data_IF_739093494102
#
_entry.id   IF_739093494102
#
_cell.length_a   1.000
_cell.length_b   1.000
_cell.length_c   1.000
_cell.angle_alpha   90.00
_cell.angle_beta   90.00
_cell.angle_gamma   90.00
#
_symmetry.space_group_name_H-M   'P 1'
#
loop_
_entity.id
_entity.type
_entity.pdbx_description
1 polymer ?
#
# COMPACT_ATOMS: atom_id res chain seq x y z
N UNK A 1 30.91 -42.87 29.72
CA UNK A 1 31.05 -42.02 28.50
C UNK A 1 32.22 -41.56 28.14
N UNK A 2 33.01 -41.86 26.59
CA UNK A 2 34.24 -41.81 26.47
C UNK A 2 34.33 -39.69 25.80
N UNK A 3 35.45 -38.89 26.78
CA UNK A 3 35.60 -37.51 26.39
C UNK A 3 35.46 -36.74 24.80
N UNK A 4 35.41 -38.20 24.18
CA UNK A 4 35.75 -37.91 22.24
C UNK A 4 33.91 -37.67 22.06
N UNK A 5 32.86 -38.19 22.64
CA UNK A 5 32.00 -38.22 22.52
C UNK A 5 31.13 -37.20 23.30
N UNK A 6 31.47 -36.54 23.84
CA UNK A 6 31.11 -34.82 24.64
C UNK A 6 31.20 -34.36 23.61
N UNK A 7 32.50 -34.14 23.48
CA UNK A 7 33.10 -33.44 22.24
C UNK A 7 32.46 -33.04 21.08
N UNK A 8 32.28 -34.20 20.48
CA UNK A 8 31.41 -34.49 19.00
C UNK A 8 29.43 -33.61 19.61
N UNK A 9 28.93 -34.01 20.64
CA UNK A 9 27.88 -33.65 20.34
C UNK A 9 27.70 -32.15 20.85
N UNK A 10 28.88 -31.39 21.47
CA UNK A 10 29.07 -30.07 21.45
C UNK A 10 28.98 -29.48 20.02
N UNK A 11 29.89 -30.13 19.56
CA UNK A 11 29.98 -29.60 17.91
C UNK A 11 29.00 -29.44 16.95
N UNK A 12 28.06 -30.55 17.01
CA UNK A 12 26.74 -30.54 16.70
C UNK A 12 25.95 -29.75 16.80
N UNK A 13 25.76 -29.32 18.16
CA UNK A 13 24.98 -28.37 18.90
C UNK A 13 25.37 -26.97 18.22
N UNK A 14 26.41 -26.45 18.41
CA UNK A 14 27.22 -25.53 17.78
C UNK A 14 27.00 -25.16 15.88
N UNK A 15 26.67 -26.22 15.70
CA UNK A 15 26.63 -26.31 14.05
C UNK A 15 25.01 -26.03 14.09
N UNK A 16 23.97 -26.71 14.54
CA UNK A 16 22.51 -26.78 14.10
C UNK A 16 22.36 -25.48 15.17
N UNK A 17 22.74 -24.51 16.11
CA UNK A 17 22.15 -23.65 16.63
C UNK A 17 22.88 -22.96 15.88
N UNK A 18 24.15 -22.43 14.72
CA UNK A 18 24.90 -21.64 14.18
C UNK A 18 23.70 -21.51 12.72
N UNK A 19 23.06 -22.69 12.21
CA UNK A 19 22.20 -23.11 11.40
C UNK A 19 20.88 -22.40 11.53
N UNK A 20 20.25 -22.39 12.83
CA UNK A 20 18.84 -22.05 13.24
C UNK A 20 19.29 -20.40 13.41
N UNK A 21 20.16 -19.58 13.68
CA UNK A 21 20.52 -18.26 14.39
C UNK A 21 20.33 -17.93 12.28
N UNK A 22 21.44 -18.56 11.11
CA UNK A 22 20.74 -17.97 10.41
C UNK A 22 19.92 -17.99 9.47
N UNK A 23 18.99 -18.94 9.86
CA UNK A 23 17.60 -19.09 9.13
C UNK A 23 17.30 -18.03 9.61
N UNK A 24 16.78 -17.69 11.03
CA UNK A 24 15.72 -16.57 11.98
C UNK A 24 16.58 -15.59 10.94
N UNK A 25 17.39 -15.25 11.17
CA UNK A 25 18.48 -13.99 10.42
C UNK A 25 17.69 -13.42 9.23
N UNK A 26 17.38 -15.11 8.17
CA UNK A 26 17.33 -14.45 6.82
C UNK A 26 16.04 -14.11 6.65
N UNK A 27 14.88 -15.38 7.79
CA UNK A 27 13.43 -14.83 7.18
C UNK A 27 13.02 -13.33 7.85
N UNK A 28 13.82 -12.67 8.70
CA UNK A 28 13.98 -11.41 9.33
C UNK A 28 14.18 -10.68 8.31
N UNK A 29 14.99 -10.82 7.80
CA UNK A 29 15.61 -10.04 6.49
C UNK A 29 14.40 -9.94 5.11
N UNK A 30 14.04 -10.97 4.79
CA UNK A 30 12.96 -11.22 4.13
C UNK A 30 11.82 -10.33 4.35
N UNK A 31 11.53 -10.40 5.25
CA UNK A 31 10.09 -10.03 5.85
C UNK A 31 10.60 -8.54 6.02
N UNK A 32 11.40 -7.75 6.71
CA UNK A 32 11.59 -6.72 6.43
C UNK A 32 11.81 -5.95 5.07
N UNK A 33 12.04 -6.40 4.46
CA UNK A 33 12.64 -6.18 2.74
C UNK A 33 11.02 -5.99 2.15
N UNK A 34 10.29 -7.28 2.30
CA UNK A 34 8.99 -6.93 2.09
C UNK A 34 7.94 -5.90 2.67
N UNK A 35 7.99 -6.02 3.92
CA UNK A 35 7.51 -4.95 4.73
C UNK A 35 8.30 -3.14 3.94
N UNK A 36 8.70 -3.02 3.39
CA UNK A 36 9.12 -1.95 3.35
C UNK A 36 9.18 -1.73 1.78
N UNK A 37 8.74 -2.73 0.62
CA UNK A 37 7.85 -2.46 -0.14
C UNK A 37 6.58 -2.53 -0.08
N UNK A 38 6.06 -2.56 0.76
CA UNK A 38 4.45 -2.67 1.46
C UNK A 38 4.30 -0.91 1.78
N UNK A 39 5.19 -0.48 2.37
CA UNK A 39 4.93 1.00 2.65
C UNK A 39 5.29 1.90 1.82
N UNK A 40 6.36 1.49 0.97
CA UNK A 40 6.67 2.46 -0.48
C UNK A 40 5.44 2.58 -1.20
N UNK A 41 4.69 1.29 -1.54
CA UNK A 41 3.50 1.20 -2.28
C UNK A 41 2.28 1.83 -1.20
N UNK A 42 1.89 1.86 -0.23
CA UNK A 42 1.21 2.75 0.47
C UNK A 42 1.54 4.31 0.29
N UNK A 43 2.25 4.68 0.63
CA UNK A 43 2.51 6.01 0.32
C UNK A 43 2.75 6.22 -0.85
N UNK A 44 3.18 5.61 -1.97
CA UNK A 44 3.01 6.08 -3.50
C UNK A 44 1.24 6.16 -3.99
N UNK A 45 0.57 5.18 -3.16
CA UNK A 45 -0.88 5.11 -3.37
C UNK A 45 -1.31 6.50 -2.57
N UNK A 46 -1.04 6.89 -1.56
CA UNK A 46 -1.82 8.17 -0.84
C UNK A 46 -1.27 9.05 -1.24
N UNK A 47 -0.02 9.79 -1.88
CA UNK A 47 0.51 10.62 -2.50
C UNK A 47 0.25 10.84 -3.82
N UNK A 48 -0.37 9.72 -4.96
CA UNK A 48 -1.09 9.63 -6.01
C UNK A 48 -2.60 9.68 -5.64
N UNK A 49 -3.11 9.20 -5.02
CA UNK A 49 -4.49 9.68 -5.05
C UNK A 49 -4.55 11.01 -4.58
N UNK A 50 -4.35 11.91 -3.65
CA UNK A 50 -4.08 13.37 -3.61
C UNK A 50 -3.73 13.82 -4.53
N UNK A 51 -2.80 13.78 -5.20
CA UNK A 51 -2.25 14.09 -6.87
C UNK A 51 -3.52 14.31 -7.75
N UNK A 52 -4.38 13.05 -7.76
CA UNK A 52 -5.32 12.96 -8.48
C UNK A 52 -6.72 13.87 -8.11
N UNK A 53 -6.77 13.98 -7.06
CA UNK A 53 -7.84 14.52 -6.04
C UNK A 53 -7.13 16.34 -6.49
N UNK A 54 -6.40 16.66 -6.49
CA UNK A 54 -5.68 18.07 -6.42
C UNK A 54 -6.18 18.75 -8.17
N UNK A 55 -5.74 17.59 -9.20
CA UNK A 55 -5.77 17.89 -10.98
C UNK A 55 -7.52 17.88 -10.99
N UNK A 56 -7.96 17.25 -10.57
CA UNK A 56 -9.47 16.68 -10.75
C UNK A 56 -9.83 18.19 -10.65
N UNK A 57 -9.54 18.69 -9.32
CA UNK A 57 -9.99 20.15 -9.20
C UNK A 57 -9.76 21.15 -9.66
N UNK A 58 -8.47 20.98 -10.16
CA UNK A 58 -7.93 22.33 -11.30
C UNK A 58 -8.50 21.90 -12.58
N UNK A 59 -8.83 20.53 -12.78
CA UNK A 59 -9.40 20.42 -14.22
C UNK A 59 -11.10 21.35 -14.10
N UNK A 60 -11.67 21.09 -12.79
CA UNK A 60 -12.81 21.57 -12.54
C UNK A 60 -12.58 23.57 -12.81
N UNK A 61 -11.76 23.88 -12.21
CA UNK A 61 -12.02 25.48 -12.47
C UNK A 61 -11.17 25.85 -13.67
N UNK A 62 -9.67 25.42 -14.78
CA UNK A 62 -9.02 25.85 -15.49
C UNK A 62 -9.81 25.40 -16.92
N UNK A 63 -10.59 23.78 -16.80
CA UNK A 63 -11.26 23.37 -18.42
C UNK A 63 -10.12 23.15 -19.15
N UNK A 64 -8.46 22.89 -18.47
CA UNK A 64 -7.13 22.68 -20.29
C UNK A 64 -6.94 21.68 -20.71
N UNK A 65 -6.73 20.89 -21.85
CA UNK A 65 -6.04 19.80 -21.88
C UNK A 65 -5.05 19.19 -20.97
N UNK A 66 -4.02 20.27 -19.87
CA UNK A 66 -3.00 20.26 -19.27
C UNK A 66 -3.73 19.14 -18.12
N UNK A 67 -4.53 19.54 -17.23
CA UNK A 67 -5.35 18.92 -16.07
C UNK A 67 -5.61 17.14 -16.41
N UNK A 68 -5.95 17.44 -17.77
CA UNK A 68 -6.90 16.46 -18.38
C UNK A 68 -5.36 14.66 -18.48
N UNK A 69 -4.48 15.42 -18.99
CA UNK A 69 -2.97 14.66 -19.29
C UNK A 69 -2.22 14.38 -17.95
N UNK A 70 -2.19 15.14 -17.02
CA UNK A 70 -1.62 15.18 -15.84
C UNK A 70 -2.78 14.20 -14.86
N UNK A 71 -3.64 14.30 -14.86
CA UNK A 71 -4.48 13.50 -14.34
C UNK A 71 -4.18 11.73 -14.92
N UNK A 72 -4.58 11.22 -16.60
CA UNK A 72 -4.44 10.26 -16.81
C UNK A 72 -2.96 9.37 -17.07
N UNK A 73 -1.63 10.46 -16.65
CA UNK A 73 -0.87 10.08 -16.42
C UNK A 73 -0.61 9.49 -15.22
N UNK A 74 -1.12 10.37 -14.04
CA UNK A 74 -1.30 9.57 -12.25
C UNK A 74 -1.97 8.42 -12.49
N UNK A 75 -3.12 8.49 -12.79
CA UNK A 75 -4.31 7.35 -12.98
C UNK A 75 -3.42 6.01 -13.18
N UNK A 76 -2.63 6.09 -14.67
CA UNK A 76 -2.07 5.04 -14.98
C UNK A 76 -0.63 4.42 -14.18
N UNK A 77 0.08 5.73 -13.75
CA UNK A 77 0.88 5.00 -12.67
C UNK A 77 0.39 4.52 -11.54
N UNK A 78 -0.73 4.81 -11.16
CA UNK A 78 -1.09 4.20 -9.67
C UNK A 78 -2.05 2.71 -10.14
N UNK A 79 -2.60 2.66 -11.72
CA UNK A 79 -2.93 1.43 -11.95
C UNK A 79 -2.11 0.46 -12.05
N UNK A 80 -0.69 0.78 -12.38
CA UNK A 80 0.61 -0.20 -12.48
C UNK A 80 1.14 -0.46 -11.38
N UNK A 81 0.99 -0.31 -10.12
CA UNK A 81 1.18 -0.21 -8.53
C UNK A 81 0.05 -1.27 -7.73
N UNK A 82 -1.44 -1.02 -8.35
CA UNK A 82 -2.00 -1.40 -8.07
C UNK A 82 -2.18 -3.04 -8.71
N UNK A 83 -1.54 -2.96 -9.87
CA UNK A 83 -1.61 -4.49 -10.55
C UNK A 83 -0.73 -5.46 -10.30
N UNK A 84 0.36 -4.25 -9.06
CA UNK A 84 1.12 -5.79 -8.50
C UNK A 84 0.16 -6.15 -7.22
N UNK A 85 0.65 -7.72 -6.86
CA UNK A 85 0.34 -8.26 -6.08
C UNK A 85 1.57 -8.16 -4.56
N UNK A 86 1.00 -7.54 -3.86
CA UNK A 86 1.65 -6.96 -2.88
C UNK A 86 1.12 -7.49 -1.25
N UNK A 87 -0.28 -7.76 -1.45
CA UNK A 87 -0.76 -7.61 -0.14
C UNK A 87 -1.53 -9.20 -0.03
N UNK A 88 -0.93 -9.97 0.27
CA UNK A 88 -0.94 -11.46 0.21
C UNK A 88 -1.71 -12.16 0.68
N UNK A 89 -1.60 -11.52 2.28
CA UNK A 89 -2.32 -12.18 3.74
C UNK A 89 -3.58 -11.57 3.66
N UNK A 90 -4.95 -12.31 4.26
CA UNK A 90 -6.18 -12.47 3.80
C UNK A 90 -7.06 -10.62 4.57
N UNK A 91 -6.28 -10.64 5.62
CA UNK A 91 -6.85 -9.43 6.38
C UNK A 91 -6.08 -8.04 5.46
N UNK A 92 -5.05 -8.35 4.73
CA UNK A 92 -4.58 -6.67 3.82
C UNK A 92 -5.84 -7.05 2.52
N UNK A 93 -5.35 -7.94 1.98
CA UNK A 93 -6.41 -8.51 0.31
C UNK A 93 -8.15 -7.66 1.12
N UNK A 94 -8.03 -7.98 1.46
CA UNK A 94 -9.75 -6.93 1.87
C UNK A 94 -9.62 -5.63 1.91
N UNK A 95 -8.36 -5.20 2.26
CA UNK A 95 -8.39 -3.61 2.43
C UNK A 95 -7.70 -3.21 1.04
N UNK A 96 -6.90 -3.65 0.56
CA UNK A 96 -6.61 -3.83 -0.87
C UNK A 96 -7.35 -3.70 -1.79
N UNK A 97 -8.41 -4.61 -2.01
CA UNK A 97 -9.37 -5.08 -3.09
C UNK A 97 -10.37 -3.68 -2.76
N UNK A 98 -10.74 -3.26 -1.49
CA UNK A 98 -11.40 -2.06 -1.32
C UNK A 98 -10.81 -1.00 -1.79
N UNK A 99 -9.53 -0.51 -1.88
CA UNK A 99 -8.88 0.53 -2.64
C UNK A 99 -9.08 0.27 -4.17
N UNK A 100 -8.76 -0.92 -4.63
CA UNK A 100 -9.14 -1.17 -6.23
C UNK A 100 -10.01 -0.60 -6.63
N UNK A 101 -11.28 -1.54 -5.81
CA UNK A 101 -12.56 -0.54 -5.96
C UNK A 101 -13.57 0.65 -5.94
N UNK A 102 -12.16 1.75 -5.01
CA UNK A 102 -12.23 2.98 -4.89
C UNK A 102 -11.63 3.86 -6.10
N UNK A 103 -10.68 3.13 -6.84
CA UNK A 103 -9.59 3.58 -7.75
C UNK A 103 -10.42 3.49 -9.18
N UNK A 104 -11.34 2.67 -9.11
CA UNK A 104 -11.71 2.15 -10.46
C UNK A 104 -12.96 3.36 -10.30
N UNK A 105 -14.02 3.23 -8.90
CA UNK A 105 -14.65 4.32 -8.83
C UNK A 105 -14.43 6.08 -9.35
N UNK A 106 -13.41 6.76 -8.68
CA UNK A 106 -12.05 8.01 -9.17
C UNK A 106 -12.28 7.81 -10.81
N UNK A 107 -12.06 6.82 -11.20
CA UNK A 107 -11.54 7.16 -12.75
C UNK A 107 -12.86 7.01 -13.47
N UNK A 108 -14.13 6.36 -13.19
CA UNK A 108 -15.11 6.50 -13.39
C UNK A 108 -15.97 7.72 -13.46
N UNK A 109 -15.66 8.96 -11.91
CA UNK A 109 -16.39 10.07 -11.99
C UNK A 109 -15.67 10.73 -12.82
N UNK A 110 -14.03 10.74 -12.78
CA UNK A 110 -13.27 11.74 -13.62
C UNK A 110 -14.02 11.47 -15.23
N UNK A 111 -13.95 10.38 -15.63
CA UNK A 111 -14.45 10.74 -17.00
C UNK A 111 -15.78 10.92 -16.94
N UNK A 112 -16.82 10.61 -16.01
CA UNK A 112 -18.03 11.57 -16.24
C UNK A 112 -17.81 13.06 -15.96
N UNK A 113 -16.92 13.61 -15.48
CA UNK A 113 -16.62 15.35 -14.96
C UNK A 113 -15.99 15.31 -16.61
N UNK A 114 -15.64 14.47 -17.45
CA UNK A 114 -14.49 14.77 -18.61
C UNK A 114 -16.14 15.45 -19.86
N UNK A 115 -17.19 14.33 -19.53
CA UNK A 115 -18.12 13.78 -20.78
C UNK A 115 -19.14 15.29 -20.46
N UNK A 116 -18.95 15.49 -19.43
CA UNK A 116 -20.04 16.98 -18.80
C UNK A 116 -19.15 18.65 -19.76
N UNK A 117 -18.13 18.19 -19.70
CA UNK A 117 -17.06 19.12 -19.86
C UNK A 117 -17.63 19.04 -21.62
N UNK A 118 -17.58 18.38 -22.18
CA UNK A 118 -17.84 18.09 -23.51
C UNK A 118 -19.40 18.39 -24.42
N UNK A 119 -20.18 18.88 -23.47
CA UNK A 119 -21.48 19.41 -23.13
C UNK A 119 -21.36 20.89 -23.89
N UNK A 120 -22.55 21.13 -24.55
CA UNK A 120 -22.17 22.96 -25.10
C UNK A 120 -22.70 24.01 -23.95
N UNK A 121 -22.22 24.73 -23.79
CA UNK A 121 -22.33 25.54 -22.78
C UNK A 121 -23.25 26.13 -22.29
N UNK A 122 -24.64 26.09 -23.13
CA UNK A 122 -25.99 26.23 -23.02
C UNK A 122 -26.13 25.41 -21.77
N UNK A 123 -25.83 24.46 -21.97
CA UNK A 123 -26.70 23.01 -21.36
C UNK A 123 -25.54 22.67 -20.04
N UNK A 124 -24.37 23.23 -20.13
CA UNK A 124 -23.17 23.18 -19.06
C UNK A 124 -24.07 23.98 -17.87
N UNK A 125 -24.47 25.31 -18.15
CA UNK A 125 -24.73 26.40 -17.78
C UNK A 125 -25.98 26.11 -16.92
N UNK A 126 -26.63 25.02 -17.35
CA UNK A 126 -28.03 25.20 -16.82
C UNK A 126 -27.68 24.81 -15.20
N UNK A 127 -28.72 24.84 -14.31
CA UNK A 127 -28.40 24.80 -12.79
C UNK A 127 -28.60 24.11 -12.29
N UNK A 128 -29.09 22.94 -12.84
CA UNK A 128 -29.10 21.00 -12.57
C UNK A 128 -27.75 20.38 -13.30
N UNK A 129 -27.10 20.93 -13.96
CA UNK A 129 -26.03 20.81 -14.42
C UNK A 129 -24.32 20.82 -13.55
N UNK A 130 -24.69 22.36 -13.43
CA UNK A 130 -23.69 22.93 -12.59
C UNK A 130 -23.37 21.73 -10.77
N UNK A 131 -24.54 21.61 -10.33
CA UNK A 131 -25.15 21.06 -9.20
C UNK A 131 -24.41 19.32 -9.36
N UNK A 132 -24.72 18.49 -10.76
CA UNK A 132 -23.89 17.34 -11.20
C UNK A 132 -22.51 17.58 -10.67
N UNK A 133 -21.74 18.73 -11.23
CA UNK A 133 -20.14 18.91 -11.33
C UNK A 133 -20.12 18.88 -9.73
N UNK A 134 -20.39 19.53 -9.03
CA UNK A 134 -20.33 19.64 -7.64
C UNK A 134 -20.05 18.37 -7.11
N UNK A 135 -21.29 17.77 -7.25
CA UNK A 135 -21.41 16.34 -6.61
C UNK A 135 -20.50 15.12 -7.06
N UNK A 136 -19.83 15.15 -8.19
CA UNK A 136 -19.08 14.63 -8.86
C UNK A 136 -17.99 14.77 -8.33
N UNK A 137 -17.48 16.37 -8.16
CA UNK A 137 -16.12 16.30 -7.67
C UNK A 137 -16.42 16.13 -5.86
N UNK A 138 -17.28 16.04 -5.16
CA UNK A 138 -17.31 16.17 -3.90
C UNK A 138 -17.25 14.61 -3.42
N UNK A 139 -17.67 13.53 -4.58
CA UNK A 139 -17.42 11.73 -4.72
C UNK A 139 -16.21 11.71 -4.82
N UNK A 140 -15.37 12.27 -5.86
CA UNK A 140 -13.70 12.39 -5.85
C UNK A 140 -12.86 12.23 -4.53
N UNK A 141 -13.30 13.54 -4.22
CA UNK A 141 -13.23 13.41 -2.86
C UNK A 141 -13.06 12.56 -1.67
N UNK A 142 -14.56 12.24 -1.31
CA UNK A 142 -14.70 11.21 -0.36
C UNK A 142 -14.18 9.86 -0.90
N UNK A 143 -13.90 9.72 -2.04
CA UNK A 143 -13.20 8.38 -2.61
C UNK A 143 -11.87 8.45 -2.53
N UNK A 144 -11.08 9.37 -2.40
CA UNK A 144 -9.91 10.04 -2.43
C UNK A 144 -9.72 9.76 -0.84
N UNK A 145 -10.39 9.76 0.03
CA UNK A 145 -10.29 9.95 1.56
C UNK A 145 -10.29 8.90 2.07
N UNK A 146 -10.99 7.82 1.24
CA UNK A 146 -12.01 6.67 1.54
C UNK A 146 -10.17 5.31 1.11
N UNK A 147 -9.83 5.87 -0.08
CA UNK A 147 -8.86 5.05 -0.65
C UNK A 147 -7.38 5.36 1.53
N UNK A 148 -7.07 6.87 0.91
CA UNK A 148 -5.85 6.97 1.74
C UNK A 148 -6.35 6.80 3.35
N UNK A 149 -7.03 6.57 3.34
CA UNK A 149 -7.52 5.47 5.44
C UNK A 149 -7.50 4.00 5.32
N UNK A 150 -7.95 3.41 3.73
CA UNK A 150 -7.47 1.88 3.87
C UNK A 150 -6.31 2.23 3.37
N UNK A 151 -5.63 2.63 3.16
CA UNK A 151 -3.93 2.63 2.99
C UNK A 151 -3.40 2.91 4.05
N UNK A 152 -3.60 4.08 5.19
CA UNK A 152 -3.03 4.30 6.34
C UNK A 152 -3.32 2.79 7.32
N UNK A 153 -4.02 2.51 6.82
CA UNK A 153 -4.92 0.81 7.62
C UNK A 153 -3.53 -0.47 7.52
N UNK A 154 -3.72 -0.15 5.68
CA UNK A 154 -2.73 -1.07 5.10
C UNK A 154 -1.11 -0.86 5.80
N UNK A 155 -0.66 0.18 6.11
CA UNK A 155 0.06 0.67 6.70
C UNK A 155 0.63 -0.10 8.15
N UNK A 156 0.05 0.46 8.76
CA UNK A 156 -0.69 0.02 10.45
C UNK A 156 -0.02 -1.41 10.72
N UNK A 157 -0.73 -1.80 9.71
CA UNK A 157 -1.03 -3.46 9.85
C UNK A 157 0.56 -4.13 9.44
N UNK A 158 1.17 -3.55 8.58
CA UNK A 158 2.18 -3.79 7.83
C UNK A 158 3.54 -3.46 9.35
N UNK A 159 3.22 -2.57 9.73
CA UNK A 159 4.36 -2.10 11.17
C UNK A 159 4.26 -3.05 12.11
N UNK A 160 2.98 -3.34 12.40
CA UNK A 160 2.49 -4.11 13.13
C UNK A 160 3.45 -5.80 13.50
N UNK A 161 3.02 -6.20 12.20
CA UNK A 161 3.15 -7.54 12.14
C UNK A 161 5.73 -7.64 12.17
N UNK A 162 5.70 -6.30 11.65
CA UNK A 162 7.10 -5.93 11.61
C UNK A 162 7.56 -6.09 12.98
N UNK A 163 7.17 -5.10 14.44
CA UNK A 163 7.87 -5.15 15.51
C UNK A 163 7.16 -6.86 15.96
N UNK A 164 6.03 -7.33 16.09
CA UNK A 164 5.63 -8.96 16.42
C UNK A 164 7.04 -9.60 15.94
N UNK A 165 7.45 -9.75 14.62
CA UNK A 165 8.22 -10.13 13.92
C UNK A 165 9.80 -10.48 14.71
N UNK A 166 10.09 -9.68 14.68
CA UNK A 166 11.21 -8.71 15.32
C UNK A 166 11.31 -8.89 17.04
N UNK A 167 10.27 -8.99 18.04
CA UNK A 167 10.28 -9.24 18.74
C UNK A 167 10.10 -10.76 19.10
N UNK A 168 9.61 -11.73 18.24
CA UNK A 168 9.83 -13.21 18.64
C UNK A 168 11.28 -13.86 17.94
N UNK A 169 11.68 -13.00 16.66
CA UNK A 169 13.20 -13.68 16.67
C UNK A 169 14.38 -12.85 17.65
N UNK A 170 13.82 -11.91 18.58
CA UNK A 170 14.76 -11.59 19.21
C UNK A 170 14.88 -12.40 20.52
N UNK A 171 13.66 -12.64 21.34
CA UNK A 171 13.52 -13.59 21.96
C UNK A 171 14.35 -15.38 21.82
N UNK A 172 14.06 -15.41 20.23
CA UNK A 172 14.51 -16.60 20.32
C UNK A 172 16.07 -16.94 20.09
N UNK A 173 16.48 -15.69 19.72
CA UNK A 173 18.54 -15.70 19.72
C UNK A 173 18.50 -15.21 21.42
N UNK A 174 17.69 -14.62 22.32
CA UNK A 174 18.04 -14.38 23.47
C UNK A 174 18.16 -15.73 24.52
N UNK A 175 17.10 -16.51 23.83
CA UNK A 175 17.12 -17.79 24.39
C UNK A 175 18.31 -18.81 23.83
N UNK A 176 18.55 -19.00 22.87
CA UNK A 176 19.79 -19.38 22.29
C UNK A 176 20.86 -19.24 23.19
N UNK A 177 21.10 -17.94 23.12
CA UNK A 177 22.30 -17.76 23.50
C UNK A 177 22.23 -17.83 25.44
N UNK A 178 21.59 -17.31 26.16
CA UNK A 178 21.23 -18.35 27.50
C UNK A 178 21.17 -19.35 27.13
N UNK A 179 20.95 -20.54 26.79
CA UNK A 179 21.45 -22.19 26.49
C UNK A 179 22.94 -22.38 26.26
N UNK A 180 23.66 -21.60 25.54
CA UNK A 180 24.92 -22.02 25.59
C UNK A 180 25.80 -20.90 26.45
N UNK A 181 25.40 -20.24 27.18
CA UNK A 181 26.28 -19.36 28.02
C UNK A 181 26.13 -20.29 29.26
#
# INVERSE_FOLDING_TARGET
>A
MRIKQKLHINTVLFLAMMVIIGATLFMTFDTLNQASQKVHITNELIRGVFELNIVATDFMFYQEERPQTQWNARYTTLEQILATPSFQRPDERDLFLRIHEYFEDVGTLFARLRTFHDLPLSERTAPFHTSLEERIISQLMVKAQEMVSLAFQLEQKTEADLITTQRTASLFIMGLIVVMG
#
